data_IF_028847221202
#
_entry.id   IF_028847221202
#
_cell.length_a   1.000
_cell.length_b   1.000
_cell.length_c   1.000
_cell.angle_alpha   90.00
_cell.angle_beta   90.00
_cell.angle_gamma   90.00
#
_symmetry.space_group_name_H-M   'P 1'
#
loop_
_entity.id
_entity.type
_entity.pdbx_description
1 polymer ?
#
# COMPACT_ATOMS: atom_id res chain seq x y z
N UNK A 1 -43.66 -23.59 0.09
CA UNK A 1 -43.27 -22.72 -0.15
C UNK A 1 -43.51 -20.72 0.73
N UNK A 2 -43.56 -21.45 2.11
CA UNK A 2 -42.60 -20.34 3.06
C UNK A 2 -41.04 -20.34 3.05
N UNK A 3 -40.72 -21.51 3.34
CA UNK A 3 -39.02 -22.28 2.60
C UNK A 3 -38.52 -21.72 1.52
N UNK A 4 -39.11 -21.51 0.45
CA UNK A 4 -38.78 -20.79 -0.42
C UNK A 4 -39.00 -19.48 -0.78
N UNK A 5 -39.78 -18.73 0.02
CA UNK A 5 -39.23 -17.29 0.69
C UNK A 5 -38.30 -16.86 1.83
N UNK A 6 -38.03 -18.24 2.21
CA UNK A 6 -37.24 -18.14 2.85
C UNK A 6 -35.60 -18.47 2.47
N UNK A 7 -36.06 -19.04 1.35
CA UNK A 7 -34.86 -19.53 0.57
C UNK A 7 -34.22 -17.93 -0.41
N UNK A 8 -34.91 -17.12 -0.07
CA UNK A 8 -34.54 -16.02 -0.67
C UNK A 8 -33.56 -14.46 -0.20
N UNK A 9 -32.81 -15.28 0.96
CA UNK A 9 -32.33 -14.10 1.61
C UNK A 9 -31.17 -14.06 0.93
N UNK A 10 -30.49 -12.49 1.35
CA UNK A 10 -29.22 -11.97 0.72
C UNK A 10 -28.40 -12.49 0.48
N UNK A 11 -27.80 -13.51 1.07
CA UNK A 11 -26.51 -14.22 1.42
C UNK A 11 -26.86 -15.33 0.07
N UNK A 12 -28.36 -15.54 -0.17
CA UNK A 12 -28.54 -16.53 -1.26
C UNK A 12 -28.21 -16.02 -3.01
N UNK A 13 -28.54 -14.95 -2.94
CA UNK A 13 -28.96 -14.36 -3.76
C UNK A 13 -27.48 -13.54 -4.04
N UNK A 14 -26.69 -13.71 -2.84
CA UNK A 14 -24.82 -13.10 -3.15
C UNK A 14 -24.55 -13.99 -3.94
N UNK A 15 -24.78 -15.53 -3.30
CA UNK A 15 -23.69 -16.77 -3.76
C UNK A 15 -24.39 -17.02 -5.30
N UNK A 16 -25.48 -17.43 -5.45
CA UNK A 16 -26.10 -17.15 -6.92
C UNK A 16 -25.29 -16.76 -7.60
N UNK A 17 -25.11 -14.79 -7.27
CA UNK A 17 -24.43 -13.72 -8.56
C UNK A 17 -22.95 -14.27 -8.65
N UNK A 18 -22.15 -14.89 -7.35
CA UNK A 18 -21.02 -15.31 -7.65
C UNK A 18 -20.81 -16.66 -8.48
N UNK A 19 -21.81 -16.97 -7.97
CA UNK A 19 -21.09 -19.05 -8.63
C UNK A 19 -21.52 -18.50 -10.41
N UNK A 20 -22.56 -17.65 -10.65
CA UNK A 20 -22.74 -17.40 -12.10
C UNK A 20 -21.62 -16.13 -12.80
N UNK A 21 -20.87 -15.73 -12.16
CA UNK A 21 -19.73 -14.56 -12.38
C UNK A 21 -18.80 -15.96 -12.52
N UNK A 22 -18.50 -16.60 -11.70
CA UNK A 22 -17.46 -17.55 -11.63
C UNK A 22 -17.31 -18.71 -12.97
N UNK A 23 -18.47 -19.04 -13.09
CA UNK A 23 -18.86 -20.38 -14.33
C UNK A 23 -18.82 -19.31 -15.43
N UNK A 24 -19.08 -18.02 -15.64
CA UNK A 24 -18.87 -16.89 -16.67
C UNK A 24 -16.92 -16.35 -16.87
N UNK A 25 -16.70 -15.97 -16.00
CA UNK A 25 -15.09 -16.56 -16.11
C UNK A 25 -14.43 -17.84 -16.56
N UNK A 26 -14.60 -18.74 -16.08
CA UNK A 26 -14.02 -19.89 -16.63
C UNK A 26 -14.56 -20.32 -17.97
N UNK A 27 -15.92 -19.81 -18.78
CA UNK A 27 -16.30 -19.79 -19.90
C UNK A 27 -15.29 -20.13 -20.78
N UNK A 28 -13.95 -18.92 -20.66
CA UNK A 28 -12.96 -18.47 -21.37
C UNK A 28 -12.20 -19.87 -21.90
N UNK A 29 -12.26 -21.00 -20.54
CA UNK A 29 -11.10 -22.22 -21.18
C UNK A 29 -11.94 -22.77 -22.11
N UNK A 30 -12.93 -22.71 -22.51
CA UNK A 30 -13.66 -23.27 -23.46
C UNK A 30 -13.89 -22.45 -25.12
N UNK A 31 -14.12 -20.97 -24.70
CA UNK A 31 -14.42 -20.36 -25.80
C UNK A 31 -14.26 -18.91 -25.48
N UNK A 32 -13.78 -17.67 -25.80
CA UNK A 32 -14.27 -16.13 -26.03
C UNK A 32 -15.58 -16.47 -26.17
N UNK A 33 -16.85 -16.83 -25.09
CA UNK A 33 -18.13 -15.94 -25.06
C UNK A 33 -18.55 -14.83 -25.05
N UNK A 34 -19.67 -14.55 -25.45
CA UNK A 34 -20.15 -12.76 -25.34
C UNK A 34 -20.46 -13.15 -23.59
N UNK A 35 -20.55 -14.13 -22.75
CA UNK A 35 -20.68 -14.64 -21.14
C UNK A 35 -19.50 -13.89 -20.82
N UNK A 36 -18.06 -14.25 -20.70
CA UNK A 36 -17.07 -13.77 -20.82
C UNK A 36 -16.94 -12.32 -20.92
N UNK A 37 -16.95 -11.80 -22.14
CA UNK A 37 -16.92 -10.57 -22.29
C UNK A 37 -17.26 -9.85 -21.38
N UNK A 38 -17.97 -9.68 -20.80
CA UNK A 38 -19.51 -9.13 -20.00
C UNK A 38 -18.77 -8.98 -18.66
N UNK A 39 -18.37 -10.50 -17.92
CA UNK A 39 -17.63 -10.80 -16.97
C UNK A 39 -16.56 -9.73 -17.23
N UNK A 40 -15.35 -10.23 -17.89
CA UNK A 40 -14.11 -9.52 -17.87
C UNK A 40 -14.33 -7.62 -17.93
N UNK A 41 -15.66 -7.23 -18.43
CA UNK A 41 -15.54 -5.63 -18.22
C UNK A 41 -15.81 -5.19 -17.58
N UNK A 42 -17.03 -6.15 -16.61
CA UNK A 42 -17.25 -5.80 -14.96
C UNK A 42 -16.31 -6.02 -14.27
N UNK A 43 -15.20 -7.23 -14.17
CA UNK A 43 -14.19 -7.13 -13.64
C UNK A 43 -13.28 -5.72 -13.62
N UNK A 44 -12.90 -5.46 -14.95
CA UNK A 44 -11.87 -4.39 -15.06
C UNK A 44 -12.57 -2.81 -14.47
N UNK A 45 -13.68 -2.60 -14.39
CA UNK A 45 -14.80 -1.81 -14.08
C UNK A 45 -14.24 -1.43 -12.83
N UNK A 46 -14.95 -2.80 -11.98
CA UNK A 46 -14.78 -3.01 -10.55
C UNK A 46 -13.51 -2.47 -9.97
N UNK A 47 -12.48 -3.26 -10.62
CA UNK A 47 -11.35 -2.91 -10.39
C UNK A 47 -10.42 -1.40 -10.75
N UNK A 48 -11.03 -1.12 -11.41
CA UNK A 48 -10.51 0.86 -12.33
C UNK A 48 -11.20 1.47 -10.92
N UNK A 49 -12.59 1.39 -10.40
CA UNK A 49 -13.15 1.93 -9.37
C UNK A 49 -12.69 1.62 -7.97
N UNK A 50 -12.51 0.31 -7.84
CA UNK A 50 -11.54 0.22 -6.29
C UNK A 50 -10.30 0.57 -6.62
N UNK A 51 -9.48 0.64 -7.42
CA UNK A 51 -8.26 1.29 -7.31
C UNK A 51 -7.94 2.72 -7.35
N UNK A 52 -9.41 3.53 -7.94
CA UNK A 52 -9.39 5.23 -7.39
C UNK A 52 -9.98 5.64 -6.25
N UNK A 53 -10.81 4.40 -5.63
CA UNK A 53 -11.42 4.88 -4.45
C UNK A 53 -9.97 4.70 -3.35
N UNK A 54 -9.49 3.52 -3.42
CA UNK A 54 -8.14 3.21 -2.85
C UNK A 54 -6.92 4.06 -2.69
N UNK A 55 -6.86 4.90 -4.14
CA UNK A 55 -5.73 5.88 -4.55
C UNK A 55 -6.41 6.95 -3.70
N UNK A 56 -7.96 7.33 -3.75
CA UNK A 56 -8.05 8.48 -3.40
C UNK A 56 -7.80 8.39 -1.46
N UNK A 57 -7.99 7.32 -0.83
CA UNK A 57 -7.88 7.05 0.45
C UNK A 57 -6.38 6.76 1.14
N UNK A 58 -5.67 6.22 0.21
CA UNK A 58 -4.14 6.49 0.55
C UNK A 58 -3.61 7.57 0.50
N UNK A 59 -3.60 7.85 -0.71
CA UNK A 59 -2.98 8.97 -1.28
C UNK A 59 -3.15 10.09 -1.45
N UNK A 60 -4.50 10.87 -2.39
CA UNK A 60 -5.20 12.12 -1.92
C UNK A 60 -5.63 12.29 -0.39
N UNK A 61 -6.44 11.63 0.27
CA UNK A 61 -6.84 12.08 1.05
C UNK A 61 -5.62 12.19 2.44
N UNK A 62 -4.63 11.56 2.71
CA UNK A 62 -3.30 11.60 3.74
C UNK A 62 -2.75 12.96 3.04
N UNK A 63 -2.27 12.74 1.78
CA UNK A 63 -1.02 13.47 1.17
C UNK A 63 -2.02 15.40 0.87
N UNK A 64 -3.45 15.08 0.53
CA UNK A 64 -4.13 16.84 0.22
C UNK A 64 -4.84 17.05 0.70
N UNK A 65 -6.07 15.95 1.22
CA UNK A 65 -7.11 16.43 1.89
C UNK A 65 -7.06 17.26 3.87
N UNK A 66 -6.23 15.86 4.26
CA UNK A 66 -5.89 15.89 5.53
C UNK A 66 -4.71 17.38 5.65
N UNK A 67 -3.81 17.20 5.30
CA UNK A 67 -3.21 18.67 5.28
C UNK A 67 -4.03 19.78 5.13
N UNK A 68 -4.46 20.14 4.15
CA UNK A 68 -5.56 21.17 3.86
C UNK A 68 -6.15 21.43 4.92
N UNK A 69 -7.06 20.78 5.43
CA UNK A 69 -8.34 20.56 6.42
C UNK A 69 -7.43 21.18 7.56
N UNK A 70 -6.28 20.35 8.30
CA UNK A 70 -5.48 20.95 9.38
C UNK A 70 -5.00 22.37 8.79
N UNK A 71 -4.72 22.71 7.84
CA UNK A 71 -4.68 24.66 7.57
C UNK A 71 -5.43 25.71 7.67
N UNK A 72 -7.04 24.80 7.07
CA UNK A 72 -7.83 25.84 7.34
C UNK A 72 -8.30 25.68 8.69
N UNK A 73 -8.67 24.80 9.55
CA UNK A 73 -8.94 24.96 10.65
C UNK A 73 -6.98 25.28 11.91
N UNK A 74 -6.40 25.28 11.37
CA UNK A 74 -4.88 25.85 12.56
C UNK A 74 -5.38 27.60 12.39
N UNK A 75 -5.63 28.26 10.98
CA UNK A 75 -5.88 29.22 10.70
C UNK A 75 -6.98 29.96 11.05
N UNK A 76 -8.29 29.30 11.15
CA UNK A 76 -9.32 29.52 11.65
C UNK A 76 -8.77 29.65 13.42
N UNK A 77 -8.49 28.23 13.82
CA UNK A 77 -8.30 28.82 14.98
C UNK A 77 -7.61 29.65 15.60
N UNK A 78 -6.25 30.02 14.82
CA UNK A 78 -5.25 31.34 14.89
C UNK A 78 -6.49 32.28 14.84
N UNK A 79 -6.92 32.98 13.95
CA UNK A 79 -8.00 33.83 14.14
C UNK A 79 -9.29 34.04 15.07
N UNK A 80 -9.53 32.81 15.56
CA UNK A 80 -10.41 32.95 16.36
C UNK A 80 -9.62 32.88 17.64
N UNK A 81 -8.40 32.62 18.31
CA UNK A 81 -7.63 32.90 19.74
C UNK A 81 -7.27 34.33 19.69
N UNK A 82 -6.72 34.73 18.11
CA UNK A 82 -5.81 36.10 18.44
C UNK A 82 -6.63 37.00 18.33
N UNK A 83 -7.50 37.21 16.87
CA UNK A 83 -8.05 38.38 16.69
C UNK A 83 -9.59 38.55 17.27
N UNK A 84 -10.45 37.39 17.35
CA UNK A 84 -11.83 37.38 17.96
C UNK A 84 -11.77 37.77 19.21
N UNK A 85 -11.14 37.59 20.23
CA UNK A 85 -11.07 38.39 21.48
C UNK A 85 -10.50 39.06 21.00
N UNK A 86 -9.91 39.74 20.91
CA UNK A 86 -9.30 41.43 20.44
C UNK A 86 -10.15 41.74 20.26
N UNK A 87 -10.86 41.60 18.60
CA UNK A 87 -11.93 42.71 18.12
C UNK A 87 -13.54 42.34 19.04
N UNK A 88 -13.79 41.80 19.95
CA UNK A 88 -14.27 41.49 21.11
C UNK A 88 -13.82 42.46 21.85
N UNK A 89 -13.05 42.81 22.62
CA UNK A 89 -12.23 43.28 23.26
C UNK A 89 -12.10 45.05 23.07
N UNK A 90 -11.71 45.46 21.69
CA UNK A 90 -11.56 46.63 20.78
C UNK A 90 -13.87 46.83 20.28
N UNK A 91 -14.42 46.06 20.65
CA UNK A 91 -15.95 46.71 20.19
C UNK A 91 -16.26 47.19 21.99
N UNK A 92 -15.64 45.98 22.69
CA UNK A 92 -16.08 46.18 24.37
C UNK A 92 -15.20 47.61 25.01
N UNK A 93 -13.83 48.44 24.11
CA UNK A 93 -12.83 48.82 24.36
C UNK A 93 -12.95 50.32 23.98
N UNK A 94 -14.16 50.40 22.80
CA UNK A 94 -14.96 51.43 23.11
C UNK A 94 -15.26 52.87 23.81
N UNK A 95 -14.09 52.42 25.10
CA UNK A 95 -13.73 53.74 25.81
C UNK A 95 -12.33 53.38 26.45
N UNK A 96 -11.84 52.64 26.03
CA UNK A 96 -10.41 53.22 26.38
C UNK A 96 -8.96 53.32 25.22
N UNK A 97 -7.98 53.99 25.59
CA UNK A 97 -6.88 54.49 24.60
C UNK A 97 -6.21 53.46 23.77
N UNK A 98 -5.50 54.11 22.36
CA UNK A 98 -5.16 53.16 20.98
C UNK A 98 -3.56 52.30 21.45
N UNK A 99 -2.78 52.85 22.78
CA UNK A 99 -1.64 52.65 23.50
C UNK A 99 -1.62 51.61 23.28
N UNK A 100 -2.02 50.78 24.23
CA UNK A 100 -2.30 49.51 24.80
C UNK A 100 -2.58 48.45 24.43
N UNK A 101 -3.49 48.58 23.38
CA UNK A 101 -3.93 47.54 22.39
C UNK A 101 -2.61 47.16 21.25
N UNK A 102 -1.72 48.39 20.94
CA UNK A 102 -0.86 48.32 19.65
C UNK A 102 0.20 47.33 20.68
N UNK A 103 0.31 47.60 22.10
CA UNK A 103 1.62 46.46 22.59
C UNK A 103 1.38 45.34 22.90
N UNK A 104 0.37 44.90 22.98
CA UNK A 104 -0.34 43.35 23.11
C UNK A 104 -0.40 42.58 21.51
N UNK A 105 -0.34 43.49 20.44
CA UNK A 105 -0.72 42.90 19.24
C UNK A 105 0.85 42.42 18.71
N UNK A 106 2.06 43.26 19.43
CA UNK A 106 3.16 43.02 18.88
C UNK A 106 4.07 41.77 19.80
N UNK A 107 3.92 40.93 20.75
CA UNK A 107 4.41 40.18 21.18
C UNK A 107 3.79 38.78 20.48
N UNK A 108 3.13 38.84 19.58
CA UNK A 108 2.89 37.92 18.41
C UNK A 108 4.16 36.98 18.19
N UNK A 109 4.29 35.55 18.91
CA UNK A 109 5.15 34.79 18.31
C UNK A 109 4.66 33.76 16.61
N UNK A 110 4.71 34.43 15.86
CA UNK A 110 4.46 33.47 14.79
C UNK A 110 4.89 32.15 14.81
N UNK A 111 4.19 31.57 14.81
CA UNK A 111 4.62 30.00 14.93
C UNK A 111 5.38 29.56 13.76
N UNK A 112 6.82 29.09 13.38
CA UNK A 112 7.49 28.64 12.65
C UNK A 112 6.80 27.55 11.90
N UNK A 113 6.07 26.98 12.50
CA UNK A 113 5.28 25.80 11.95
C UNK A 113 4.39 26.43 10.89
N UNK A 114 3.89 27.57 11.15
CA UNK A 114 2.89 27.91 10.22
C UNK A 114 3.40 28.53 8.59
N UNK A 115 4.62 28.79 8.92
CA UNK A 115 5.52 29.60 7.55
C UNK A 115 6.07 27.85 6.90
N UNK A 116 6.21 26.81 7.55
CA UNK A 116 6.37 25.44 7.50
C UNK A 116 5.41 24.96 6.24
N UNK A 117 4.64 25.40 6.44
CA UNK A 117 2.86 25.14 5.44
C UNK A 117 2.64 26.01 4.75
N UNK A 118 3.41 27.12 4.34
CA UNK A 118 2.87 28.22 2.93
C UNK A 118 3.73 27.66 1.99
N UNK A 119 4.47 26.37 1.99
CA UNK A 119 5.24 25.80 1.00
C UNK A 119 4.35 25.00 0.59
N UNK A 120 4.19 24.12 0.74
CA UNK A 120 2.94 22.71 0.61
C UNK A 120 1.71 23.64 -0.05
N UNK A 121 0.99 24.63 0.47
CA UNK A 121 0.03 25.32 -0.01
C UNK A 121 0.24 26.13 -1.32
N UNK A 122 1.24 26.95 -1.53
CA UNK A 122 1.70 27.41 -2.63
C UNK A 122 1.79 26.02 -3.99
N UNK A 123 2.85 24.94 -3.48
CA UNK A 123 2.68 23.96 -4.30
C UNK A 123 1.21 23.61 -4.90
N UNK A 124 0.46 23.42 -4.06
CA UNK A 124 -1.00 22.87 -3.83
C UNK A 124 -1.63 24.27 -4.65
N UNK A 125 -1.86 24.74 -4.98
CA UNK A 125 -2.11 26.35 -5.95
C UNK A 125 -1.94 26.05 -7.07
N UNK A 126 -0.63 25.99 -7.12
CA UNK A 126 0.39 26.02 -8.54
C UNK A 126 -0.04 24.49 -9.59
N UNK A 127 -0.56 23.58 -8.93
CA UNK A 127 -1.28 22.44 -9.29
C UNK A 127 -2.85 22.82 -10.46
N UNK A 128 -3.00 24.12 -9.90
CA UNK A 128 -4.24 24.02 -10.49
C UNK A 128 -4.05 25.04 -11.92
N UNK A 129 -2.78 25.39 -12.02
CA UNK A 129 -2.29 26.39 -13.13
C UNK A 129 -2.43 25.26 -14.58
N UNK A 130 -2.52 23.86 -14.10
CA UNK A 130 -2.69 23.00 -15.46
C UNK A 130 -3.79 23.04 -15.97
N UNK A 131 -4.87 23.82 -16.04
CA UNK A 131 -5.97 24.05 -16.39
C UNK A 131 -5.88 25.07 -17.35
N UNK A 132 -5.42 25.88 -17.36
CA UNK A 132 -5.47 26.98 -17.91
C UNK A 132 -4.20 26.76 -19.32
N UNK A 133 -4.11 27.09 -20.31
CA UNK A 133 -3.23 26.55 -21.70
C UNK A 133 -2.31 27.33 -21.24
N UNK A 134 -1.69 28.47 -20.61
CA UNK A 134 -0.88 29.74 -20.71
C UNK A 134 0.13 29.47 -19.18
N UNK A 135 -0.56 28.75 -17.94
CA UNK A 135 -0.09 28.81 -17.02
C UNK A 135 0.70 27.37 -16.68
N UNK A 136 0.34 26.25 -17.46
CA UNK A 136 0.95 24.94 -17.31
C UNK A 136 2.46 25.13 -16.72
N UNK A 137 3.44 26.18 -17.21
CA UNK A 137 4.88 25.86 -16.69
C UNK A 137 4.76 26.19 -15.18
N UNK A 138 3.78 26.58 -14.62
CA UNK A 138 3.62 26.97 -12.88
C UNK A 138 3.60 25.52 -12.19
N UNK A 139 2.38 24.38 -13.10
CA UNK A 139 2.08 23.57 -12.69
C UNK A 139 3.40 22.02 -12.53
N UNK A 140 4.71 22.43 -13.11
CA UNK A 140 6.15 21.76 -13.40
C UNK A 140 6.63 21.56 -12.05
N UNK A 141 6.60 22.63 -11.38
CA UNK A 141 7.09 22.66 -10.09
C UNK A 141 6.78 21.84 -8.81
N UNK A 142 5.37 21.86 -8.68
CA UNK A 142 4.97 20.70 -7.83
C UNK A 142 4.89 19.50 -8.59
N UNK A 143 5.37 18.82 -9.73
CA UNK A 143 5.14 17.85 -10.13
C UNK A 143 6.51 17.32 -10.04
N UNK A 144 7.33 18.03 -10.59
CA UNK A 144 8.90 17.64 -9.89
C UNK A 144 8.99 17.89 -8.43
N UNK A 145 8.97 18.43 -7.59
CA UNK A 145 8.86 18.45 -6.09
C UNK A 145 7.73 16.82 -6.07
N UNK A 146 6.62 16.69 -6.22
CA UNK A 146 6.15 15.39 -5.76
C UNK A 146 6.86 13.74 -6.17
N UNK A 147 7.48 14.03 -8.07
CA UNK A 147 8.46 13.51 -8.68
C UNK A 147 9.39 12.89 -7.45
N UNK A 148 10.29 14.06 -7.20
CA UNK A 148 11.50 13.75 -6.41
C UNK A 148 11.21 13.68 -5.07
N UNK A 149 10.30 13.72 -4.44
CA UNK A 149 9.40 13.35 -3.12
C UNK A 149 9.02 11.78 -3.13
N UNK A 150 8.84 11.63 -4.43
CA UNK A 150 8.08 10.14 -4.62
C UNK A 150 8.94 9.36 -5.39
N UNK A 151 10.34 9.55 -5.04
CA UNK A 151 11.28 8.87 -5.08
C UNK A 151 12.61 9.12 -4.36
N UNK A 152 12.68 10.04 -3.73
CA UNK A 152 13.68 10.64 -2.61
C UNK A 152 13.24 9.70 -1.00
N UNK A 153 12.06 9.35 -0.71
CA UNK A 153 11.44 9.33 0.68
C UNK A 153 11.46 7.29 0.27
N UNK A 154 11.62 7.14 -0.84
CA UNK A 154 11.32 5.16 -0.70
C UNK A 154 12.21 4.46 -1.50
N UNK A 155 13.20 5.95 -2.12
CA UNK A 155 14.35 5.09 -2.62
C UNK A 155 15.37 4.39 -1.04
N UNK A 156 15.50 5.29 0.10
CA UNK A 156 16.16 4.84 1.13
C UNK A 156 15.90 3.89 2.29
N UNK A 157 14.51 4.47 2.15
CA UNK A 157 13.43 3.11 2.60
C UNK A 157 13.20 2.04 2.42
N UNK A 158 13.36 1.52 1.05
CA UNK A 158 13.57 0.13 0.34
C UNK A 158 14.90 0.12 0.11
N UNK A 159 16.27 0.52 0.37
CA UNK A 159 17.43 0.26 0.64
C UNK A 159 17.35 -0.21 2.16
N UNK A 160 16.78 0.25 3.00
CA UNK A 160 17.05 -0.12 4.25
C UNK A 160 16.51 -1.33 4.92
N UNK A 161 14.71 -1.26 3.79
CA UNK A 161 13.89 -2.51 4.70
C UNK A 161 14.34 -3.79 3.30
N UNK A 162 15.13 -3.35 2.37
CA UNK A 162 15.46 -4.43 1.46
C UNK A 162 16.77 -5.27 1.75
N UNK A 163 17.98 -4.25 2.23
CA UNK A 163 19.14 -4.68 1.81
C UNK A 163 19.36 -4.70 3.66
N UNK A 164 19.61 -3.91 4.15
CA UNK A 164 20.04 -3.74 5.67
C UNK A 164 19.16 -4.59 6.35
N UNK A 165 17.63 -4.79 5.92
CA UNK A 165 17.18 -5.93 6.99
C UNK A 165 16.77 -6.98 7.11
N UNK A 166 17.69 -7.17 5.27
CA UNK A 166 17.51 -8.82 5.04
C UNK A 166 18.93 -9.17 5.21
N UNK A 167 20.00 -8.50 5.22
CA UNK A 167 21.46 -8.80 6.07
C UNK A 167 20.98 -8.97 7.35
N UNK A 168 20.00 -7.94 8.02
CA UNK A 168 19.86 -8.45 9.95
C UNK A 168 19.68 -9.66 9.85
N UNK A 169 18.51 -9.82 8.91
CA UNK A 169 17.39 -11.40 9.61
C UNK A 169 18.67 -12.42 8.83
N UNK A 170 19.48 -12.61 8.19
CA UNK A 170 20.05 -13.50 8.33
C UNK A 170 21.34 -13.72 9.11
N UNK A 171 21.67 -12.81 10.39
CA UNK A 171 22.52 -12.59 11.05
C UNK A 171 21.60 -12.66 12.53
N UNK A 172 20.56 -12.53 12.81
CA UNK A 172 19.80 -12.55 13.64
C UNK A 172 19.55 -13.80 14.47
N UNK A 173 19.63 -14.88 13.39
CA UNK A 173 18.81 -16.16 14.14
C UNK A 173 20.66 -16.58 15.30
N UNK A 174 21.78 -15.99 14.68
CA UNK A 174 23.15 -16.21 15.97
C UNK A 174 23.55 -15.89 16.90
N UNK A 175 22.72 -14.54 16.61
CA UNK A 175 22.83 -13.42 17.57
C UNK A 175 21.71 -13.67 19.02
N UNK A 176 20.19 -14.17 18.74
CA UNK A 176 19.27 -13.68 19.61
C UNK A 176 19.22 -15.71 19.88
N UNK A 177 19.46 -16.70 19.70
CA UNK A 177 19.15 -18.34 19.62
C UNK A 177 17.88 -18.73 19.44
N UNK A 178 17.84 -19.95 18.99
CA UNK A 178 16.23 -19.90 19.23
C UNK A 178 15.47 -20.07 20.17
N UNK A 179 15.05 -18.77 19.87
CA UNK A 179 13.31 -18.68 20.94
C UNK A 179 11.84 -19.34 20.28
N UNK A 180 12.28 -20.13 19.20
CA UNK A 180 11.17 -20.79 18.50
C UNK A 180 10.70 -22.11 19.19
N UNK A 181 9.76 -22.21 19.35
CA UNK A 181 8.97 -24.08 19.90
C UNK A 181 9.34 -24.95 18.64
N UNK A 182 10.48 -24.73 17.58
CA UNK A 182 10.81 -25.75 16.84
C UNK A 182 12.34 -26.56 17.97
N UNK A 183 13.13 -27.46 17.43
CA UNK A 183 13.66 -28.19 17.86
C UNK A 183 15.00 -27.29 17.76
N UNK A 184 15.63 -26.80 18.76
CA UNK A 184 16.72 -25.79 18.23
C UNK A 184 18.06 -26.02 17.23
N UNK A 185 18.58 -27.40 17.43
CA UNK A 185 19.08 -28.18 16.03
C UNK A 185 18.85 -27.55 14.28
N UNK A 186 17.18 -27.34 14.49
CA UNK A 186 16.70 -27.34 13.38
C UNK A 186 16.23 -26.03 13.04
N UNK A 187 16.05 -25.01 13.48
CA UNK A 187 16.66 -23.55 13.47
C UNK A 187 17.74 -23.03 13.28
N UNK A 188 19.20 -23.67 13.97
CA UNK A 188 20.42 -23.25 13.27
C UNK A 188 20.70 -23.82 12.17
N UNK A 189 20.22 -25.07 12.56
CA UNK A 189 20.86 -25.45 10.95
C UNK A 189 19.89 -24.75 9.85
N UNK A 190 18.82 -24.13 9.83
CA UNK A 190 18.61 -23.41 8.96
C UNK A 190 19.44 -22.04 8.45
N UNK A 191 19.91 -21.74 9.74
CA UNK A 191 20.61 -20.53 9.99
C UNK A 191 21.74 -20.78 8.93
N UNK A 192 22.41 -21.45 9.53
CA UNK A 192 23.24 -22.04 8.51
C UNK A 192 23.35 -22.02 7.22
N UNK A 193 22.45 -22.76 7.38
CA UNK A 193 22.15 -23.42 5.65
C UNK A 193 21.70 -21.93 4.89
N UNK A 194 20.86 -20.76 5.35
CA UNK A 194 21.07 -19.58 4.80
C UNK A 194 22.12 -18.56 4.42
N UNK A 195 23.00 -18.88 5.71
CA UNK A 195 24.13 -18.40 6.01
C UNK A 195 24.89 -18.84 4.87
N UNK A 196 25.37 -19.88 4.75
CA UNK A 196 26.03 -20.43 3.40
C UNK A 196 25.86 -20.23 2.10
N UNK A 197 24.11 -20.35 2.12
CA UNK A 197 23.42 -19.94 0.95
C UNK A 197 23.68 -18.52 0.16
N UNK A 198 23.83 -17.29 1.02
CA UNK A 198 24.12 -16.30 1.03
C UNK A 198 25.25 -15.56 0.54
N UNK A 199 26.65 -16.74 1.08
CA UNK A 199 27.81 -16.49 1.17
C UNK A 199 27.92 -16.62 -0.23
N UNK A 200 27.85 -17.98 -0.40
CA UNK A 200 28.26 -19.01 -2.08
C UNK A 200 27.60 -17.80 -2.82
N UNK A 201 26.29 -17.69 -2.72
CA UNK A 201 25.50 -16.88 -4.25
C UNK A 201 25.93 -15.20 -4.49
N UNK A 202 26.58 -15.03 -2.83
CA UNK A 202 27.50 -13.65 -3.60
C UNK A 202 28.72 -14.39 -4.04
N UNK A 203 29.36 -14.91 -3.51
CA UNK A 203 30.95 -15.33 -4.38
C UNK A 203 30.60 -15.82 -6.08
N UNK A 204 29.43 -16.29 -5.97
CA UNK A 204 28.84 -16.66 -8.05
C UNK A 204 28.56 -15.49 -8.35
N UNK A 205 28.25 -14.17 -7.64
CA UNK A 205 27.69 -13.27 -8.53
C UNK A 205 29.18 -12.12 -8.09
N UNK A 206 30.63 -12.22 -7.50
CA UNK A 206 31.42 -11.64 -7.47
C UNK A 206 32.00 -11.79 -8.72
N UNK A 207 31.83 -10.88 -9.95
CA UNK A 207 32.24 -10.80 -11.19
C UNK A 207 33.82 -10.54 -11.23
N UNK A 208 34.07 -9.70 -10.40
CA UNK A 208 35.82 -9.62 -9.78
C UNK A 208 36.69 -10.55 -9.76
N UNK A 209 36.33 -11.54 -9.42
CA UNK A 209 37.34 -12.56 -9.24
C UNK A 209 37.67 -13.73 -10.11
N UNK A 210 38.55 -14.21 -10.88
CA UNK A 210 38.56 -15.46 -11.51
C UNK A 210 38.57 -16.44 -11.20
N UNK A 211 37.00 -17.38 -12.01
CA UNK A 211 36.38 -18.61 -10.60
C UNK A 211 37.71 -19.67 -11.10
N UNK A 212 38.62 -19.88 -10.82
CA UNK A 212 39.74 -20.74 -10.52
C UNK A 212 40.01 -21.60 -9.17
N UNK A 213 39.83 -22.92 -9.28
CA UNK A 213 40.33 -23.68 -7.82
C UNK A 213 39.39 -23.58 -6.91
N UNK A 214 39.61 -23.26 -5.10
CA UNK A 214 37.93 -23.56 -4.25
C UNK A 214 36.89 -22.44 -4.36
N UNK A 215 37.44 -21.67 -4.91
CA UNK A 215 36.24 -20.32 -4.93
C UNK A 215 35.37 -20.55 -6.65
N UNK A 216 35.69 -21.62 -7.50
CA UNK A 216 35.21 -21.82 -8.38
C UNK A 216 34.43 -23.10 -8.06
N UNK A 217 34.51 -24.02 -7.04
CA UNK A 217 33.36 -25.19 -6.64
C UNK A 217 32.28 -24.48 -5.39
N UNK A 218 33.06 -23.23 -4.71
CA UNK A 218 32.01 -22.62 -3.57
C UNK A 218 30.96 -22.27 -4.44
N UNK A 219 31.20 -21.09 -5.83
CA UNK A 219 30.82 -20.35 -6.62
C UNK A 219 29.39 -21.50 -6.99
N UNK A 220 29.83 -23.11 -7.58
CA UNK A 220 29.26 -23.85 -8.03
C UNK A 220 27.69 -23.92 -7.15
N UNK A 221 27.94 -24.31 -5.62
CA UNK A 221 26.96 -24.20 -4.76
C UNK A 221 26.18 -23.20 -4.57
N UNK A 222 26.40 -21.94 -5.01
CA UNK A 222 25.89 -20.72 -5.02
C UNK A 222 24.88 -20.92 -5.93
N UNK A 223 24.83 -21.53 -7.12
CA UNK A 223 24.10 -21.72 -8.31
C UNK A 223 23.32 -22.33 -8.08
N UNK A 224 23.44 -23.21 -7.66
CA UNK A 224 22.19 -24.25 -6.80
C UNK A 224 21.31 -23.67 -5.97
N UNK A 225 21.76 -22.86 -5.08
CA UNK A 225 21.08 -22.45 -4.21
C UNK A 225 20.00 -21.08 -4.87
N UNK A 226 20.45 -20.64 -6.01
CA UNK A 226 19.71 -20.00 -6.76
C UNK A 226 18.92 -20.55 -7.70
N UNK A 227 18.73 -21.77 -8.03
CA UNK A 227 18.18 -22.64 -8.57
C UNK A 227 17.01 -22.94 -8.22
N UNK A 228 17.14 -23.25 -6.64
CA UNK A 228 16.21 -23.41 -5.40
C UNK A 228 15.56 -22.40 -5.49
N UNK A 229 16.21 -21.33 -5.12
CA UNK A 229 15.69 -20.01 -4.78
C UNK A 229 14.55 -19.36 -5.83
N UNK A 230 14.75 -19.57 -6.91
CA UNK A 230 13.99 -19.12 -7.76
C UNK A 230 13.00 -20.18 -8.33
N UNK A 231 13.29 -21.60 -8.05
CA UNK A 231 12.70 -22.75 -8.28
C UNK A 231 11.14 -22.75 -7.05
N UNK A 232 11.49 -22.11 -5.88
CA UNK A 232 10.60 -21.51 -4.68
C UNK A 232 9.61 -20.51 -4.90
N UNK A 233 10.14 -19.34 -5.73
CA UNK A 233 9.95 -18.56 -6.25
C UNK A 233 8.83 -18.44 -7.58
N UNK A 234 8.81 -19.46 -8.43
CA UNK A 234 7.49 -20.30 -9.24
C UNK A 234 6.93 -20.70 -8.46
N UNK A 235 7.28 -22.30 -8.13
CA UNK A 235 6.16 -22.90 -7.22
C UNK A 235 5.40 -21.80 -6.29
N UNK A 236 5.36 -21.15 -5.38
CA UNK A 236 4.38 -20.27 -4.54
C UNK A 236 3.49 -19.44 -6.05
N UNK A 237 4.28 -18.80 -6.83
CA UNK A 237 3.05 -18.37 -7.80
C UNK A 237 2.24 -19.54 -8.52
N UNK A 238 2.47 -20.32 -8.64
CA UNK A 238 1.88 -21.54 -9.27
C UNK A 238 0.72 -21.99 -8.07
N UNK A 239 1.37 -22.37 -7.15
CA UNK A 239 0.45 -22.87 -5.68
C UNK A 239 -0.61 -21.89 -5.24
N UNK A 240 -0.03 -20.54 -5.66
CA UNK A 240 -1.01 -18.92 -5.44
C UNK A 240 -2.36 -19.10 -6.47
N UNK A 241 -2.23 -19.55 -7.66
CA UNK A 241 -2.77 -19.92 -8.54
C UNK A 241 -3.84 -21.03 -9.02
N UNK A 242 -3.63 -22.14 -8.27
CA UNK A 242 -3.90 -23.77 -8.13
C UNK A 242 -4.74 -23.17 -7.08
N UNK A 243 -4.61 -22.86 -5.53
CA UNK A 243 -5.18 -22.56 -4.37
C UNK A 243 -6.46 -21.88 -4.34
N UNK A 244 -6.18 -20.57 -5.53
CA UNK A 244 -7.46 -19.98 -5.86
C UNK A 244 -8.56 -20.44 -6.69
N UNK A 245 -7.92 -21.12 -7.59
CA UNK A 245 -9.06 -22.47 -8.68
C UNK A 245 -9.71 -23.46 -7.42
N UNK A 246 -8.60 -23.98 -6.62
CA UNK A 246 -9.77 -24.73 -5.61
C UNK A 246 -10.59 -24.19 -4.86
N UNK A 247 -9.99 -23.25 -4.31
CA UNK A 247 -11.19 -22.46 -3.63
C UNK A 247 -12.22 -21.70 -4.24
N UNK A 248 -12.14 -21.51 -5.88
CA UNK A 248 -13.17 -21.32 -6.29
C UNK A 248 -14.25 -23.00 -6.87
N UNK A 249 -13.62 -24.25 -6.89
CA UNK A 249 -14.00 -25.19 -7.10
C UNK A 249 -14.72 -26.02 -5.61
N UNK A 250 -14.07 -25.52 -4.87
CA UNK A 250 -14.83 -25.85 -3.44
C UNK A 250 -16.54 -25.03 -3.54
N UNK A 251 -16.07 -23.45 -3.60
CA UNK A 251 -17.50 -22.71 -3.53
C UNK A 251 -18.39 -23.30 -4.18
N UNK A 252 -17.97 -23.83 -5.81
CA UNK A 252 -19.23 -24.39 -6.76
C UNK A 252 -19.72 -25.62 -6.18
N UNK A 253 -18.74 -26.47 -5.29
CA UNK A 253 -19.36 -27.76 -4.99
C UNK A 253 -20.16 -27.81 -3.76
N UNK A 254 -19.43 -27.02 -3.13
CA UNK A 254 -20.22 -26.87 -0.96
C UNK A 254 -21.21 -25.76 -0.82
N UNK A 255 -20.99 -24.52 -1.33
CA UNK A 255 -21.76 -23.72 -1.70
C UNK A 255 -22.74 -23.60 -2.34
N UNK A 256 -22.65 -24.03 -3.66
CA UNK A 256 -23.53 -23.15 -4.71
C UNK A 256 -24.43 -24.60 -5.12
N UNK A 257 -23.74 -25.77 -5.51
CA UNK A 257 -24.75 -26.69 -5.17
C UNK A 257 -25.32 -27.27 -5.00
N UNK A 258 -25.04 -27.60 -3.36
CA UNK A 258 -26.04 -28.04 -2.51
C UNK A 258 -27.49 -27.10 -2.35
N UNK A 259 -27.28 -25.48 -2.64
CA UNK A 259 -28.49 -24.59 -2.48
C UNK A 259 -29.24 -25.04 -3.67
N UNK A 260 -28.48 -25.70 -4.55
CA UNK A 260 -29.82 -26.02 -6.30
C UNK A 260 -30.64 -27.77 -5.67
N UNK A 261 -29.57 -28.30 -5.09
CA UNK A 261 -29.78 -30.04 -4.78
C UNK A 261 -30.95 -30.61 -3.51
N UNK A 262 -30.69 -29.60 -2.68
CA UNK A 262 -31.28 -29.63 -1.29
C UNK A 262 -30.26 -30.62 -0.31
N UNK A 263 -28.98 -30.58 -0.90
CA UNK A 263 -28.17 -32.01 -0.63
C UNK A 263 -27.50 -31.87 0.76
N UNK A 264 -28.53 -31.45 1.56
CA UNK A 264 -27.48 -31.10 3.05
C UNK A 264 -27.18 -32.21 3.94
N UNK A 265 -25.81 -32.11 3.74
CA UNK A 265 -25.17 -33.45 4.31
C UNK A 265 -25.01 -32.60 5.93
N UNK A 266 -24.58 -33.58 7.34
CA UNK A 266 -25.04 -33.42 8.45
C UNK A 266 -23.15 -32.55 8.50
#
# INVERSE_FOLDING_TARGET
MQDLLAALNWEHIGIWVAALLTLAVYSFLYAETPVFRVAEHLFIGVSAAYGLVVFFHLAVKPTVWYPLLALIKQGLDYFHVHYQPAAKAVISALHFSPAEVAQAVNEVPVDFRLYAFIIPFILGVLIFGRFFRGWQWLSRWPIAFSVGFGAGVPIPVAFQANILEQGHQTIEPFVRGSQTWSPAAIDMAGAWALAVGVLTTLAYFYFSAPHRGWLGRSSRLGMWFLMIAFGVGFGNTVMARVALLIGRMQFLLYEWLPLWTGFHRP
#
